data_IF_876239209726
#
_entry.id   IF_876239209726
#
_cell.length_a   1.000
_cell.length_b   1.000
_cell.length_c   1.000
_cell.angle_alpha   90.00
_cell.angle_beta   90.00
_cell.angle_gamma   90.00
#
_symmetry.space_group_name_H-M   'P 1'
#
loop_
_entity.id
_entity.type
_entity.pdbx_description
1 polymer ?
#
# COMPACT_ATOMS: atom_id res chain seq x y z
N UNK A 1 -2.27 -11.96 24.03
CA UNK A 1 -1.53 -12.29 22.47
C UNK A 1 -0.96 -10.82 22.95
N UNK A 2 0.36 -11.07 22.38
CA UNK A 2 1.21 -9.40 21.80
C UNK A 2 0.22 -8.67 20.32
N UNK A 3 -0.21 -8.04 20.20
CA UNK A 3 -0.44 -7.02 19.10
C UNK A 3 0.53 -7.02 18.51
N UNK A 4 0.29 -7.21 17.28
CA UNK A 4 1.04 -7.79 15.81
C UNK A 4 1.43 -5.77 15.77
N UNK A 5 3.03 -5.53 15.75
CA UNK A 5 3.76 -4.27 15.17
C UNK A 5 4.14 -4.03 14.20
N UNK A 6 4.40 -2.42 13.47
CA UNK A 6 5.59 -2.39 11.95
C UNK A 6 6.60 -2.36 12.97
N UNK A 7 7.41 -2.73 12.22
CA UNK A 7 9.44 -2.98 12.30
C UNK A 7 9.63 -2.48 11.15
N UNK A 8 10.52 -1.20 11.69
CA UNK A 8 11.25 -0.36 10.48
C UNK A 8 12.21 -1.65 10.42
N UNK A 9 12.70 -1.61 9.27
CA UNK A 9 14.12 -2.47 8.77
C UNK A 9 15.37 -1.27 8.81
N UNK A 10 16.47 -2.14 9.13
CA UNK A 10 17.58 -1.25 9.46
C UNK A 10 18.67 -2.00 8.93
N UNK A 11 19.80 -1.04 8.13
CA UNK A 11 20.75 -2.15 7.77
C UNK A 11 22.31 -1.45 8.83
N UNK A 12 21.93 -1.09 10.34
CA UNK A 12 23.03 -0.78 11.01
C UNK A 12 23.48 -1.82 11.61
N UNK A 13 24.76 -2.02 11.65
CA UNK A 13 25.76 -2.62 12.38
C UNK A 13 24.88 -3.21 13.56
N UNK A 14 25.26 -4.88 13.49
CA UNK A 14 24.61 -5.41 15.15
C UNK A 14 22.77 -5.66 15.05
N UNK A 15 22.56 -4.91 13.58
CA UNK A 15 20.65 -5.00 13.93
C UNK A 15 20.45 -6.24 13.04
N UNK A 16 19.01 -6.85 14.00
CA UNK A 16 18.59 -7.69 13.54
C UNK A 16 17.00 -7.99 13.47
N UNK A 17 16.25 -8.71 12.27
CA UNK A 17 15.11 -8.69 12.38
C UNK A 17 14.35 -9.34 13.60
N UNK A 18 13.50 -9.19 13.87
CA UNK A 18 12.78 -9.97 15.20
C UNK A 18 12.12 -11.29 14.74
N UNK A 19 12.40 -12.33 15.16
CA UNK A 19 12.04 -13.26 15.09
C UNK A 19 10.36 -13.31 14.70
N UNK A 20 9.89 -13.92 13.67
CA UNK A 20 8.20 -14.14 12.76
C UNK A 20 7.82 -12.99 12.34
N UNK A 21 8.41 -11.98 12.66
CA UNK A 21 8.51 -10.74 11.29
C UNK A 21 8.40 -10.77 10.12
N UNK A 22 7.43 -10.25 9.60
CA UNK A 22 7.37 -10.76 7.76
C UNK A 22 8.06 -9.61 7.27
N UNK A 23 8.84 -9.87 6.31
CA UNK A 23 9.12 -8.29 5.21
C UNK A 23 8.19 -8.66 4.35
N UNK A 24 7.76 -7.09 4.78
CA UNK A 24 6.70 -6.72 3.14
C UNK A 24 7.22 -5.46 1.68
N UNK A 25 8.44 -5.33 2.19
CA UNK A 25 9.18 -4.36 1.74
C UNK A 25 8.81 -4.54 -0.01
N UNK A 26 9.18 -3.42 -0.25
CA UNK A 26 8.74 -3.05 -2.10
C UNK A 26 9.35 -4.41 -3.16
N UNK A 27 10.51 -5.37 -2.54
CA UNK A 27 10.72 -6.76 -3.29
C UNK A 27 9.91 -7.56 -3.38
N UNK A 28 8.86 -7.56 -1.98
CA UNK A 28 7.91 -8.00 -2.11
C UNK A 28 6.71 -8.48 -2.43
N UNK A 29 5.76 -9.06 -2.64
CA UNK A 29 4.32 -9.57 -3.05
C UNK A 29 3.83 -8.07 -2.49
N UNK A 30 3.78 -7.76 -1.38
CA UNK A 30 2.90 -7.05 -0.30
C UNK A 30 3.70 -5.40 -0.49
N UNK A 31 4.93 -5.65 -1.77
CA UNK A 31 5.32 -4.18 -1.47
C UNK A 31 4.14 -3.01 -2.17
N UNK A 32 4.72 -1.63 -1.60
CA UNK A 32 3.39 -0.59 -2.67
C UNK A 32 3.93 -0.14 -3.65
N UNK A 33 3.17 -0.33 -4.73
CA UNK A 33 3.91 -0.20 -6.47
C UNK A 33 3.65 1.31 -6.35
N UNK A 34 3.11 2.50 -5.83
CA UNK A 34 3.34 3.52 -6.06
C UNK A 34 4.20 4.25 -5.35
N UNK A 35 4.97 5.11 -6.29
CA UNK A 35 6.26 5.95 -6.26
C UNK A 35 5.48 7.44 -5.37
N UNK A 36 6.41 8.03 -4.71
CA UNK A 36 6.66 9.82 -4.69
C UNK A 36 7.11 10.15 -6.08
N UNK A 37 6.60 10.68 -6.41
CA UNK A 37 7.19 11.53 -7.72
C UNK A 37 7.06 10.58 -8.95
N UNK A 38 6.42 9.43 -8.72
CA UNK A 38 5.71 8.29 -9.79
C UNK A 38 4.39 9.01 -10.62
N UNK A 39 4.10 8.83 -12.06
CA UNK A 39 3.10 9.29 -12.58
C UNK A 39 1.94 8.19 -12.10
N UNK A 40 0.35 8.23 -12.73
CA UNK A 40 -0.13 7.66 -12.92
C UNK A 40 -1.47 7.73 -13.14
N UNK A 41 -1.90 6.67 -14.32
CA UNK A 41 -2.89 7.33 -15.15
C UNK A 41 -3.76 6.76 -14.65
N UNK A 42 -5.12 7.38 -14.45
CA UNK A 42 -6.60 6.98 -13.87
C UNK A 42 -7.67 6.85 -14.81
N UNK A 43 -7.85 5.73 -15.19
CA UNK A 43 -8.73 5.50 -16.41
C UNK A 43 -10.39 6.67 -16.34
N UNK A 44 -11.05 7.27 -17.30
CA UNK A 44 -12.45 7.92 -16.98
C UNK A 44 -13.20 7.05 -15.82
N UNK A 45 -13.94 7.76 -15.09
CA UNK A 45 -15.10 6.63 -14.34
C UNK A 45 -14.26 6.71 -13.18
N UNK A 46 -12.66 6.14 -12.79
CA UNK A 46 -12.03 5.67 -11.72
C UNK A 46 -12.35 6.98 -11.23
N UNK A 47 -13.03 7.85 -9.87
CA UNK A 47 -12.87 8.43 -9.36
C UNK A 47 -12.17 7.98 -7.96
N UNK A 48 -11.22 9.23 -7.21
CA UNK A 48 -11.05 9.02 -5.90
C UNK A 48 -11.93 8.16 -4.71
N UNK A 49 -12.95 8.07 -5.20
CA UNK A 49 -14.43 8.42 -4.57
C UNK A 49 -14.83 6.96 -4.75
N UNK A 50 -14.86 6.21 -6.14
CA UNK A 50 -14.86 5.28 -6.47
C UNK A 50 -15.90 4.13 -6.14
N UNK A 51 -16.94 4.88 -6.97
CA UNK A 51 -18.73 4.19 -6.70
C UNK A 51 -18.42 3.28 -7.88
N UNK A 52 -17.68 3.15 -9.56
CA UNK A 52 -18.17 2.54 -10.67
C UNK A 52 -17.22 2.05 -11.02
N UNK A 53 -15.41 2.30 -10.54
CA UNK A 53 -14.02 2.51 -11.84
C UNK A 53 -14.01 0.92 -11.57
N UNK A 54 -14.00 0.46 -13.05
CA UNK A 54 -12.97 -0.47 -13.06
C UNK A 54 -11.87 -0.90 -13.26
N UNK A 55 -11.00 0.54 -12.92
CA UNK A 55 -9.44 0.59 -13.29
C UNK A 55 -8.33 0.56 -12.16
N UNK A 56 -7.67 0.22 -12.01
CA UNK A 56 -6.59 0.19 -11.15
C UNK A 56 -5.25 1.71 -12.29
N UNK A 57 -4.72 2.24 -10.93
CA UNK A 57 -4.19 3.71 -11.36
C UNK A 57 -2.47 2.57 -12.15
N UNK A 58 -2.58 2.83 -13.19
CA UNK A 58 -1.54 2.28 -14.10
C UNK A 58 -0.11 3.42 -14.24
N UNK A 59 1.19 2.97 -14.02
CA UNK A 59 2.14 3.83 -14.10
C UNK A 59 2.08 4.13 -15.46
N UNK A 60 2.72 5.64 -16.02
CA UNK A 60 2.41 6.38 -17.61
C UNK A 60 3.84 7.03 -17.59
N UNK A 61 4.10 7.57 -18.30
CA UNK A 61 4.92 8.39 -18.85
C UNK A 61 4.11 9.69 -19.25
N UNK A 62 2.42 9.79 -19.73
CA UNK A 62 1.80 10.89 -20.16
C UNK A 62 2.45 11.76 -19.03
N UNK A 63 1.95 13.72 -19.10
CA UNK A 63 1.92 14.21 -19.16
C UNK A 63 0.79 14.57 -17.42
N UNK A 64 0.84 15.35 -16.78
CA UNK A 64 -0.51 15.17 -15.81
C UNK A 64 -0.95 16.06 -15.98
N UNK A 65 -2.82 15.75 -15.80
CA UNK A 65 -3.81 16.64 -16.19
C UNK A 65 -4.95 15.74 -16.75
N UNK A 66 -6.08 15.89 -16.75
CA UNK A 66 -7.18 16.24 -17.11
C UNK A 66 -6.93 15.68 -19.28
N UNK A 67 -6.94 14.51 -19.78
CA UNK A 67 -6.74 14.12 -21.18
C UNK A 67 -8.50 14.35 -21.67
N UNK A 68 -8.55 14.62 -23.23
CA UNK A 68 -9.87 14.47 -23.40
C UNK A 68 -10.67 13.59 -23.75
N UNK A 69 -10.13 12.27 -23.28
CA UNK A 69 -10.32 10.83 -23.32
C UNK A 69 -10.99 10.98 -21.70
N UNK A 70 -10.90 11.50 -20.56
CA UNK A 70 -11.39 11.71 -19.24
C UNK A 70 -10.17 11.27 -18.37
N UNK A 71 -9.30 10.43 -19.07
CA UNK A 71 -8.18 10.07 -18.08
C UNK A 71 -8.00 11.18 -17.43
N UNK A 72 -7.35 10.77 -16.01
CA UNK A 72 -6.65 11.84 -15.32
C UNK A 72 -5.35 11.38 -14.81
N UNK A 73 -4.28 12.05 -15.36
CA UNK A 73 -2.83 11.39 -14.70
C UNK A 73 -2.50 12.16 -14.23
N UNK A 74 -2.13 11.97 -12.70
CA UNK A 74 -0.98 12.38 -11.23
C UNK A 74 -0.36 11.69 -11.19
N UNK A 75 0.44 12.85 -10.73
CA UNK A 75 1.74 12.83 -10.14
C UNK A 75 1.56 12.56 -8.63
N UNK A 76 2.32 11.62 -8.43
CA UNK A 76 2.09 10.91 -6.70
C UNK A 76 2.91 12.31 -5.94
N UNK A 77 2.46 13.35 -4.73
CA UNK A 77 3.08 14.17 -4.59
C UNK A 77 3.74 13.88 -3.19
N UNK A 78 2.99 12.83 -2.67
CA UNK A 78 3.86 12.73 -1.53
C UNK A 78 3.80 10.86 -0.88
N UNK A 79 4.75 10.58 0.16
CA UNK A 79 3.86 9.13 0.60
C UNK A 79 3.03 9.02 1.16
N UNK A 80 2.27 10.13 1.67
CA UNK A 80 0.87 10.11 2.53
C UNK A 80 -0.44 9.53 1.36
N UNK A 81 -0.25 10.54 0.42
CA UNK A 81 -0.95 9.94 -0.81
C UNK A 81 -0.49 9.01 -1.56
N UNK A 82 0.84 8.22 -1.79
CA UNK A 82 1.09 7.07 -2.06
C UNK A 82 0.73 5.42 -1.45
N UNK A 83 0.49 5.78 0.17
CA UNK A 83 -0.33 5.22 0.79
C UNK A 83 -1.85 4.83 0.80
N UNK A 84 -2.23 5.94 1.16
CA UNK A 84 -3.59 5.93 0.52
C UNK A 84 -4.01 5.40 -0.84
N UNK A 85 -3.06 5.53 -1.93
CA UNK A 85 -3.38 4.96 -2.99
C UNK A 85 -3.09 3.06 -2.93
N UNK A 86 -2.31 2.97 -2.13
CA UNK A 86 -2.22 1.69 -1.59
C UNK A 86 -3.02 0.86 -1.13
N UNK A 87 -3.78 1.89 0.02
CA UNK A 87 -4.57 0.92 0.68
C UNK A 87 -6.23 1.04 -0.04
N UNK A 88 -6.08 1.25 -1.03
CA UNK A 88 -7.31 1.09 -1.94
C UNK A 88 -7.07 0.02 -2.94
N UNK A 89 -6.02 0.13 -3.42
CA UNK A 89 -5.24 -1.44 -4.32
C UNK A 89 -5.20 -2.38 -3.77
N UNK A 90 -4.87 -2.61 -2.21
CA UNK A 90 -4.91 -3.30 -1.37
C UNK A 90 -5.64 -4.21 -1.34
N UNK A 91 -6.83 -3.33 -0.95
CA UNK A 91 -8.14 -3.87 -0.35
C UNK A 91 -9.28 -4.65 -1.45
N UNK A 92 -8.54 -4.37 -2.96
CA UNK A 92 -9.08 -5.65 -3.35
C UNK A 92 -7.81 -6.54 -4.36
N UNK A 93 -6.51 -6.35 -4.11
CA UNK A 93 -5.46 -7.28 -4.54
C UNK A 93 -5.23 -7.91 -3.79
N UNK A 94 -5.11 -7.76 -1.98
CA UNK A 94 -4.18 -8.32 -0.96
C UNK A 94 -5.35 -8.47 -0.43
N UNK A 95 -6.67 -8.29 0.36
CA UNK A 95 -7.31 -8.46 1.43
C UNK A 95 -7.53 -9.74 2.35
N UNK A 96 -7.56 -10.37 1.16
CA UNK A 96 -8.39 -11.93 1.76
C UNK A 96 -6.38 -12.70 1.70
N UNK A 97 -5.78 -12.32 1.25
CA UNK A 97 -3.80 -12.69 1.22
C UNK A 97 -3.12 -12.22 2.35
N UNK A 98 -3.83 -10.60 2.90
CA UNK A 98 -3.38 -10.41 3.86
C UNK A 98 -4.02 -11.38 5.35
N UNK A 99 -5.13 -11.53 5.60
CA UNK A 99 -5.72 -12.49 6.93
C UNK A 99 -5.14 -13.55 6.80
N UNK A 100 -5.03 -14.62 5.55
CA UNK A 100 -4.16 -15.82 5.68
C UNK A 100 -2.66 -15.74 5.90
N UNK A 101 -2.29 -14.64 5.61
CA UNK A 101 -0.71 -14.79 5.46
C UNK A 101 0.32 -14.39 6.67
N UNK A 102 -0.42 -13.15 7.20
CA UNK A 102 -0.12 -11.91 7.78
C UNK A 102 -0.53 -11.92 9.39
N UNK A 103 -1.81 -12.59 9.68
CA UNK A 103 -2.77 -12.49 11.05
C UNK A 103 -1.81 -12.66 11.95
N UNK A 104 -1.73 -11.75 13.21
CA UNK A 104 -0.61 -11.75 13.98
C UNK A 104 0.48 -11.86 13.66
N UNK A 105 0.90 -11.39 13.06
CA UNK A 105 2.52 -11.51 12.47
C UNK A 105 3.09 -9.93 12.32
N UNK A 106 4.29 -9.41 13.01
CA UNK A 106 4.99 -8.19 13.13
C UNK A 106 5.00 -8.48 11.21
N UNK A 107 5.08 -6.76 10.87
CA UNK A 107 5.77 -6.52 9.62
C UNK A 107 6.44 -5.60 9.26
N UNK A 108 7.61 -6.02 8.53
CA UNK A 108 8.49 -5.54 8.37
C UNK A 108 9.02 -4.50 7.08
N UNK A 109 9.36 -2.86 7.31
CA UNK A 109 9.01 -2.31 5.75
C UNK A 109 10.33 -1.22 6.13
N UNK A 110 11.19 -0.58 4.88
CA UNK A 110 11.85 0.53 5.40
C UNK A 110 11.75 1.72 5.44
N UNK A 111 10.36 1.96 5.40
CA UNK A 111 10.06 3.04 5.57
C UNK A 111 9.79 3.64 7.39
N UNK A 112 10.37 4.99 7.63
CA UNK A 112 10.42 5.52 8.78
C UNK A 112 9.34 5.17 9.38
N UNK A 113 9.53 5.35 11.22
CA UNK A 113 8.33 4.73 11.98
C UNK A 113 7.73 5.81 12.20
N UNK A 114 7.78 6.84 12.18
CA UNK A 114 6.68 8.47 11.94
C UNK A 114 5.93 8.66 11.11
N UNK A 115 6.22 8.10 9.82
CA UNK A 115 5.54 8.02 8.83
C UNK A 115 4.44 7.60 7.85
N UNK A 116 3.49 7.39 7.17
CA UNK A 116 2.55 6.94 6.69
C UNK A 116 3.29 5.65 5.86
N UNK A 117 3.09 4.21 6.32
CA UNK A 117 3.43 3.48 5.88
C UNK A 117 2.48 2.20 5.11
N UNK A 118 2.94 1.32 4.02
CA UNK A 118 1.48 0.55 3.47
C UNK A 118 1.60 -0.71 4.54
N UNK A 119 2.57 -0.81 5.25
CA UNK A 119 2.57 -1.81 6.36
C UNK A 119 1.69 -1.95 7.65
N UNK A 120 1.30 -0.51 7.56
CA UNK A 120 0.33 -0.20 8.56
C UNK A 120 -1.12 -0.54 7.92
N UNK A 121 -1.32 -0.67 6.82
CA UNK A 121 -2.50 -0.62 5.71
C UNK A 121 -2.71 -2.11 6.29
N UNK A 122 -1.05 -3.12 5.89
CA UNK A 122 -1.61 -4.39 6.02
C UNK A 122 -1.37 -4.69 7.24
N UNK A 123 -0.92 -4.57 8.41
CA UNK A 123 -1.53 -4.68 9.85
C UNK A 123 -3.01 -4.60 10.06
N UNK A 124 -3.69 -3.52 9.83
CA UNK A 124 -5.19 -3.51 10.11
C UNK A 124 -5.73 -4.29 9.07
N UNK A 125 -5.44 -4.16 7.48
CA UNK A 125 -6.21 -5.46 7.00
C UNK A 125 -6.24 -6.65 7.31
N UNK A 126 -5.09 -7.25 8.07
CA UNK A 126 -4.89 -8.73 8.26
C UNK A 126 -5.59 -9.05 9.65
N UNK A 127 -5.86 -7.95 10.56
CA UNK A 127 -5.82 -8.23 11.79
C UNK A 127 -7.36 -7.81 12.18
N UNK A 128 -8.38 -7.08 11.46
CA UNK A 128 -9.69 -6.25 10.97
C UNK A 128 -10.54 -7.65 10.96
N UNK A 129 -11.12 -7.90 12.01
CA UNK A 129 -12.15 -8.84 12.20
C UNK A 129 -13.51 -8.87 10.83
N UNK A 130 -13.39 -9.66 10.28
CA UNK A 130 -14.41 -10.24 9.11
C UNK A 130 -16.04 -9.07 9.49
N UNK A 131 -16.43 -8.22 9.39
CA UNK A 131 -17.78 -8.09 9.50
C UNK A 131 -18.31 -8.94 8.97
N UNK A 132 -19.42 -9.61 9.63
CA UNK A 132 -20.61 -10.82 9.46
C UNK A 132 -21.28 -9.81 8.99
N UNK A 133 -21.64 -10.02 8.14
CA UNK A 133 -23.22 -9.63 7.01
C UNK A 133 -23.84 -10.84 7.14
#
# INVERSE_FOLDING_TARGET
MRTPRRVQLSRARGWRKPPGTVVVARPSRWGNPFRVGGTYMWPAGCDDDGEDGTGWPLPTSREPGVHDDGVRVVRCPDRATAVAWYRRWAGSAHAGQARLLLAGRDLACWCPVDEPCHADVLLEMANRAPVLR
#
